data_IF_936050911625
#
_entry.id   IF_936050911625
#
_cell.length_a   1.000
_cell.length_b   1.000
_cell.length_c   1.000
_cell.angle_alpha   90.00
_cell.angle_beta   90.00
_cell.angle_gamma   90.00
#
_symmetry.space_group_name_H-M   'P 1'
#
loop_
_entity.id
_entity.type
_entity.pdbx_description
1 polymer ?
#
# COMPACT_ATOMS: atom_id res chain seq x y z
N UNK A 1 11.12 -34.33 -38.55
CA UNK A 1 12.66 -34.66 -36.91
C UNK A 1 13.17 -33.41 -36.82
N UNK A 2 13.37 -32.47 -38.01
CA UNK A 2 14.37 -31.08 -37.16
C UNK A 2 13.44 -30.40 -36.31
N UNK A 3 12.45 -29.98 -36.84
CA UNK A 3 11.20 -29.12 -35.92
C UNK A 3 11.06 -29.46 -34.74
N UNK A 4 10.87 -31.26 -34.34
CA UNK A 4 10.59 -31.51 -32.71
C UNK A 4 12.11 -31.42 -32.08
N UNK A 5 13.05 -32.00 -32.60
CA UNK A 5 14.72 -31.54 -31.72
C UNK A 5 14.70 -29.85 -31.21
N UNK A 6 14.44 -28.73 -32.58
CA UNK A 6 14.20 -27.85 -32.52
C UNK A 6 13.47 -27.23 -31.42
N UNK A 7 12.34 -28.00 -30.99
CA UNK A 7 11.09 -26.99 -30.06
C UNK A 7 11.72 -27.54 -29.06
N UNK A 8 12.49 -29.12 -29.05
CA UNK A 8 13.02 -29.88 -27.41
C UNK A 8 14.50 -28.49 -26.98
N UNK A 9 15.13 -28.19 -27.71
CA UNK A 9 16.22 -27.47 -27.64
C UNK A 9 15.40 -26.08 -26.99
N UNK A 10 14.87 -25.63 -27.65
CA UNK A 10 14.07 -24.41 -27.49
C UNK A 10 13.55 -23.84 -25.88
N UNK A 11 12.92 -25.45 -25.67
CA UNK A 11 12.18 -25.43 -24.47
C UNK A 11 13.54 -25.98 -23.12
N UNK A 12 14.29 -26.12 -23.58
CA UNK A 12 15.80 -26.51 -22.48
C UNK A 12 16.31 -25.10 -22.29
N UNK A 13 16.19 -23.95 -23.55
CA UNK A 13 16.63 -22.67 -23.58
C UNK A 13 16.00 -21.86 -22.03
N UNK A 14 14.76 -22.17 -22.12
CA UNK A 14 13.95 -21.49 -21.45
C UNK A 14 14.18 -21.56 -19.52
N UNK A 15 14.87 -20.86 -18.95
CA UNK A 15 15.47 -21.03 -17.51
C UNK A 15 14.26 -20.27 -16.71
N UNK A 16 13.63 -20.73 -15.58
CA UNK A 16 12.59 -19.44 -14.70
C UNK A 16 13.44 -19.25 -13.46
N UNK A 17 13.97 -18.53 -13.55
CA UNK A 17 14.86 -17.99 -12.03
C UNK A 17 14.13 -18.25 -10.57
N UNK A 18 14.50 -18.93 -9.78
CA UNK A 18 13.56 -18.97 -8.65
C UNK A 18 13.66 -17.53 -7.66
N UNK A 19 12.67 -17.27 -7.45
CA UNK A 19 12.41 -16.19 -6.25
C UNK A 19 12.36 -16.67 -5.11
N UNK A 20 13.36 -16.43 -4.59
CA UNK A 20 13.51 -16.92 -3.26
C UNK A 20 13.16 -15.77 -2.37
N UNK A 21 12.40 -14.88 -2.25
CA UNK A 21 11.48 -14.12 -1.50
C UNK A 21 10.80 -14.78 -0.80
N UNK A 22 10.88 -14.48 0.83
CA UNK A 22 10.14 -14.37 1.93
C UNK A 22 9.01 -13.80 2.24
N UNK A 23 7.85 -14.47 2.70
CA UNK A 23 6.66 -13.53 2.89
C UNK A 23 7.17 -11.97 3.93
N UNK A 24 8.15 -12.55 4.65
CA UNK A 24 8.06 -11.51 5.81
C UNK A 24 9.13 -10.28 5.01
N UNK A 25 10.06 -10.98 4.19
CA UNK A 25 10.71 -9.97 3.20
C UNK A 25 10.55 -9.00 2.57
N UNK A 26 9.04 -9.46 1.51
CA UNK A 26 8.42 -9.09 0.54
C UNK A 26 7.37 -7.85 1.16
N UNK A 27 6.69 -8.69 2.53
CA UNK A 27 6.12 -7.36 3.20
C UNK A 27 7.21 -5.69 3.95
N UNK A 28 8.24 -6.41 3.67
CA UNK A 28 9.57 -5.24 4.56
C UNK A 28 9.77 -4.18 2.92
N UNK A 29 10.08 -4.84 1.76
CA UNK A 29 10.07 -3.95 0.78
C UNK A 29 8.78 -3.22 0.73
N UNK A 30 7.81 -4.03 0.22
CA UNK A 30 6.26 -2.96 -0.08
C UNK A 30 6.40 -1.95 1.26
N UNK A 31 6.49 -2.19 2.21
CA UNK A 31 6.41 -1.30 3.35
C UNK A 31 7.10 0.11 3.25
N UNK A 32 8.49 -0.13 2.63
CA UNK A 32 9.59 0.50 2.25
C UNK A 32 9.19 1.64 1.00
N UNK A 33 8.17 0.81 -0.19
CA UNK A 33 8.50 1.49 -1.46
C UNK A 33 6.91 1.55 -1.54
N UNK A 34 5.78 1.38 -1.26
CA UNK A 34 4.62 1.34 -1.71
C UNK A 34 4.11 3.06 -0.64
N UNK A 35 3.55 3.86 -1.95
CA UNK A 35 3.35 5.28 -1.62
C UNK A 35 2.41 5.24 -0.81
N UNK A 36 1.16 4.39 -1.39
CA UNK A 36 -0.03 4.23 -0.67
C UNK A 36 -0.06 3.86 0.45
N UNK A 37 0.74 2.90 0.71
CA UNK A 37 0.72 2.72 2.38
C UNK A 37 1.47 3.69 3.11
N UNK A 38 2.31 4.39 2.70
CA UNK A 38 2.92 5.72 3.26
C UNK A 38 1.78 6.85 3.38
N UNK A 39 1.24 7.04 2.46
CA UNK A 39 0.21 8.17 2.45
C UNK A 39 -0.75 7.80 3.56
N UNK A 40 -1.28 6.45 3.74
CA UNK A 40 -2.30 5.87 4.31
C UNK A 40 -1.68 6.31 6.08
N UNK A 41 -0.24 5.93 6.50
CA UNK A 41 0.32 6.41 7.70
C UNK A 41 0.26 8.00 7.75
N UNK A 42 0.58 8.50 6.91
CA UNK A 42 0.88 10.36 7.27
C UNK A 42 -0.91 10.05 7.85
N UNK A 43 -2.01 9.80 6.54
CA UNK A 43 -3.06 10.26 6.99
C UNK A 43 -3.93 9.95 8.77
N UNK A 44 -2.87 8.75 9.06
CA UNK A 44 -2.98 8.36 10.40
C UNK A 44 -2.49 9.25 11.47
N UNK A 45 -1.31 9.75 10.74
CA UNK A 45 -0.74 10.76 12.21
C UNK A 45 -1.45 12.15 11.82
N UNK A 46 -1.88 12.56 11.24
CA UNK A 46 -2.94 13.59 10.49
C UNK A 46 -4.13 13.61 11.31
N UNK A 47 -4.78 12.51 11.74
CA UNK A 47 -5.92 12.19 12.31
C UNK A 47 -5.75 12.50 13.51
N UNK A 48 -4.39 11.92 14.18
CA UNK A 48 -4.13 11.99 15.51
C UNK A 48 -3.69 13.81 15.96
N UNK A 49 -3.33 14.31 15.01
CA UNK A 49 -2.80 15.58 15.06
C UNK A 49 -4.14 16.45 14.69
N UNK A 50 -5.37 16.12 14.81
CA UNK A 50 -6.73 16.81 14.69
C UNK A 50 -7.00 16.38 15.97
N UNK A 51 -6.84 15.32 17.16
CA UNK A 51 -7.40 14.85 18.19
C UNK A 51 -6.41 16.35 19.05
N UNK A 52 -5.16 16.65 18.96
CA UNK A 52 -4.89 17.58 19.71
C UNK A 52 -5.45 19.31 19.58
N UNK A 53 -5.22 19.11 18.06
CA UNK A 53 -5.85 20.51 17.58
C UNK A 53 -6.93 20.72 18.69
N UNK A 54 -8.31 20.02 18.23
CA UNK A 54 -9.43 20.12 19.27
C UNK A 54 -9.61 19.88 20.68
N UNK A 55 -8.17 19.37 21.09
CA UNK A 55 -8.26 19.90 22.66
C UNK A 55 -7.77 20.78 23.35
N UNK A 56 -7.07 21.60 22.01
CA UNK A 56 -6.76 23.01 22.16
C UNK A 56 -7.45 23.84 22.08
N UNK A 57 -8.57 23.60 21.45
CA UNK A 57 -9.82 24.39 21.43
C UNK A 57 -10.74 24.25 22.55
N UNK A 58 -10.87 23.52 23.53
CA UNK A 58 -11.05 22.98 24.87
C UNK A 58 -10.45 23.99 26.19
N UNK A 59 -9.46 24.72 25.86
CA UNK A 59 -8.19 25.48 27.21
C UNK A 59 -9.01 26.55 27.19
N UNK A 60 -9.09 27.14 28.16
CA UNK A 60 -9.67 28.65 28.71
C UNK A 60 -8.39 29.83 27.41
N UNK A 61 -8.89 30.77 27.05
CA UNK A 61 -8.07 31.99 26.10
C UNK A 61 -8.16 33.34 27.29
N UNK A 62 -7.25 33.87 27.71
CA UNK A 62 -7.40 35.32 28.46
C UNK A 62 -6.35 35.85 27.51
N UNK A 63 -6.92 36.93 26.88
CA UNK A 63 -6.49 37.30 25.58
C UNK A 63 -6.22 39.42 26.72
N UNK A 64 -5.17 39.89 26.55
CA UNK A 64 -4.95 41.14 27.21
C UNK A 64 -4.55 42.10 25.79
N UNK A 65 -5.50 43.15 25.95
CA UNK A 65 -5.84 43.86 24.71
C UNK A 65 -4.44 45.09 25.38
N UNK A 66 -3.65 45.92 24.88
CA UNK A 66 -3.61 47.26 24.89
C UNK A 66 -3.51 48.39 23.60
N UNK A 67 -4.29 48.73 24.21
CA UNK A 67 -4.23 49.93 23.26
C UNK A 67 -3.81 51.55 23.56
N UNK A 68 -2.31 51.97 23.08
CA UNK A 68 -2.22 53.48 23.30
C UNK A 68 -2.63 54.17 21.74
N UNK A 69 -2.86 55.72 21.99
CA UNK A 69 -2.78 56.77 21.41
C UNK A 69 -2.32 57.84 21.94
N UNK A 70 -1.51 58.00 21.24
CA UNK A 70 -0.38 59.14 21.52
C UNK A 70 -0.18 60.50 20.64
N UNK A 71 -0.70 61.63 20.53
CA UNK A 71 -0.84 62.98 20.22
C UNK A 71 0.16 63.85 20.28
N UNK A 72 1.21 64.16 19.40
CA UNK A 72 1.68 65.33 19.59
C UNK A 72 0.86 66.91 19.28
N UNK A 73 0.85 67.56 20.28
CA UNK A 73 0.22 68.98 20.49
C UNK A 73 1.25 70.32 19.31
N UNK A 74 0.43 70.80 18.58
CA UNK A 74 1.23 71.56 17.54
C UNK A 74 2.09 71.20 16.51
N UNK A 75 2.72 71.89 15.90
CA UNK A 75 3.35 71.18 15.07
C UNK A 75 4.89 70.81 15.33
N UNK A 76 5.21 70.61 16.40
CA UNK A 76 6.06 69.92 17.05
C UNK A 76 6.24 68.32 17.55
N UNK A 77 6.63 67.69 16.38
CA UNK A 77 6.45 65.85 16.58
C UNK A 77 7.15 65.50 17.68
N UNK A 78 7.91 66.32 18.70
CA UNK A 78 8.55 65.50 19.87
C UNK A 78 8.06 65.97 20.86
N UNK A 79 6.93 66.99 20.75
CA UNK A 79 6.12 67.72 22.15
C UNK A 79 5.22 66.79 22.20
N UNK A 80 5.23 65.63 23.57
CA UNK A 80 4.27 64.43 24.01
C UNK A 80 3.91 65.19 25.14
N UNK A 81 1.75 65.00 25.07
CA UNK A 81 1.46 65.61 26.45
C UNK A 81 0.14 64.83 26.96
N UNK A 82 0.66 64.25 28.31
CA UNK A 82 -0.04 63.28 28.93
C UNK A 82 -1.52 63.80 28.71
N UNK A 83 -2.47 65.03 28.99
CA UNK A 83 -3.76 65.20 28.05
C UNK A 83 -4.19 64.53 26.81
N UNK A 84 -3.09 64.51 25.78
CA UNK A 84 -3.41 63.97 24.31
C UNK A 84 -3.03 62.18 24.43
N UNK A 85 -2.96 61.85 25.52
CA UNK A 85 -2.24 60.43 25.39
C UNK A 85 -3.88 59.82 25.97
N UNK A 86 -4.20 58.72 25.12
CA UNK A 86 -5.17 57.47 25.59
C UNK A 86 -4.31 56.44 25.60
N UNK A 87 -4.16 55.89 27.08
CA UNK A 87 -4.39 54.15 27.24
C UNK A 87 -5.39 53.47 27.51
N UNK A 88 -5.29 52.33 26.75
CA UNK A 88 -7.05 51.67 27.20
C UNK A 88 -6.42 49.66 27.09
N UNK A 89 -6.33 49.68 28.47
CA UNK A 89 -6.42 48.06 28.67
C UNK A 89 -7.49 47.27 29.12
N UNK A 90 -7.56 46.52 27.91
CA UNK A 90 -8.75 45.43 27.99
C UNK A 90 -8.17 44.05 28.61
N UNK A 91 -9.04 42.93 29.42
CA UNK A 91 -8.60 41.92 29.80
C UNK A 91 -9.93 40.98 29.46
N UNK A 92 -10.07 40.06 27.98
CA UNK A 92 -10.84 39.27 27.76
C UNK A 92 -10.69 37.72 28.42
N UNK A 93 -11.47 37.20 29.28
CA UNK A 93 -11.29 36.00 29.98
C UNK A 93 -12.45 35.03 28.78
N UNK A 94 -12.25 34.10 28.08
CA UNK A 94 -13.21 33.38 27.33
C UNK A 94 -13.23 31.77 28.77
N UNK A 95 -13.86 31.75 29.41
CA UNK A 95 -14.35 30.27 29.99
C UNK A 95 -14.70 29.28 29.25
N UNK A 96 -14.57 27.83 29.73
CA UNK A 96 -14.67 26.81 29.02
C UNK A 96 -15.84 26.42 29.57
N UNK A 97 -16.96 27.13 30.06
CA UNK A 97 -18.44 26.68 30.31
C UNK A 97 -19.22 26.00 30.12
N UNK A 98 -19.54 26.15 28.64
CA UNK A 98 -20.51 25.68 27.53
C UNK A 98 -19.92 25.42 26.16
N UNK A 99 -18.82 24.95 26.09
CA UNK A 99 -18.21 24.78 24.58
C UNK A 99 -18.59 22.96 24.56
N UNK A 100 -20.29 23.34 23.94
CA UNK A 100 -20.59 22.13 23.73
C UNK A 100 -20.14 21.42 22.47
N UNK A 101 -20.10 22.49 21.40
CA UNK A 101 -19.59 21.99 20.16
C UNK A 101 -18.10 21.67 19.85
N UNK A 102 -17.31 22.40 20.66
CA UNK A 102 -15.66 22.13 20.81
C UNK A 102 -15.48 20.79 21.42
N UNK A 103 -16.57 20.39 22.83
CA UNK A 103 -16.52 18.83 23.57
C UNK A 103 -17.07 18.11 22.09
N UNK A 104 -17.88 18.48 21.17
CA UNK A 104 -18.51 17.09 20.34
C UNK A 104 -17.55 17.30 19.10
N UNK A 105 -16.97 17.86 18.75
CA UNK A 105 -15.39 17.91 18.09
C UNK A 105 -14.34 17.23 18.22
N UNK A 106 -14.14 17.56 19.85
CA UNK A 106 -13.02 16.47 20.65
C UNK A 106 -13.62 15.25 20.22
N UNK A 107 -14.64 14.69 20.28
CA UNK A 107 -15.08 13.66 20.86
C UNK A 107 -14.82 12.66 18.67
N UNK A 108 -15.49 13.80 17.91
CA UNK A 108 -15.98 13.00 16.91
C UNK A 108 -14.18 12.97 16.02
N UNK A 109 -12.72 13.77 16.31
CA UNK A 109 -11.97 13.38 16.15
C UNK A 109 -11.28 12.41 16.89
N UNK A 110 -11.91 11.68 18.18
CA UNK A 110 -11.00 10.71 18.82
C UNK A 110 -11.74 9.56 17.73
N UNK A 111 -13.21 9.91 17.66
CA UNK A 111 -13.84 7.98 17.08
C UNK A 111 -13.72 8.15 15.44
N UNK A 112 -12.91 9.31 14.72
CA UNK A 112 -12.15 9.35 13.21
C UNK A 112 -11.19 8.78 13.57
N UNK A 113 -10.33 9.33 14.38
CA UNK A 113 -8.98 8.66 14.57
C UNK A 113 -8.85 7.39 15.09
N UNK A 114 -9.87 6.42 15.71
CA UNK A 114 -10.09 4.76 16.04
C UNK A 114 -10.41 4.34 14.36
N UNK A 115 -11.13 5.16 13.61
CA UNK A 115 -11.81 4.46 12.27
C UNK A 115 -10.23 4.27 11.59
N UNK A 116 -9.93 5.81 11.41
CA UNK A 116 -8.16 5.53 10.50
C UNK A 116 -7.53 4.65 10.78
N UNK A 117 -7.07 4.24 12.38
CA UNK A 117 -6.53 3.25 12.59
C UNK A 117 -7.07 1.86 12.49
N UNK A 118 -8.37 1.53 12.19
CA UNK A 118 -9.26 0.05 12.14
C UNK A 118 -8.70 0.05 10.42
N UNK A 119 -9.04 1.20 9.65
CA UNK A 119 -8.60 1.37 8.14
C UNK A 119 -7.11 1.14 7.83
N UNK A 120 -6.12 1.51 8.61
CA UNK A 120 -4.83 1.55 8.40
C UNK A 120 -3.83 -0.10 9.17
N UNK A 121 -4.69 -0.59 9.80
CA UNK A 121 -4.28 -2.09 10.14
C UNK A 121 -5.07 -2.76 9.27
N UNK A 122 -6.19 -2.83 8.92
CA UNK A 122 -7.38 -3.84 7.75
C UNK A 122 -5.91 -3.34 6.10
N UNK A 123 -5.66 -2.47 5.58
CA UNK A 123 -4.94 -2.18 4.68
C UNK A 123 -3.56 -3.01 4.53
N UNK A 124 -2.92 -2.66 6.02
CA UNK A 124 -1.64 -3.00 6.38
C UNK A 124 -1.69 -4.99 6.65
N UNK A 125 -2.80 -5.67 6.62
CA UNK A 125 -3.38 -6.94 6.54
C UNK A 125 -3.57 -7.52 5.52
N UNK A 126 -4.13 -6.77 4.71
CA UNK A 126 -4.56 -6.71 3.25
C UNK A 126 -3.49 -6.57 2.12
N UNK A 127 -2.87 -6.00 2.54
CA UNK A 127 -0.84 -6.03 1.69
C UNK A 127 -0.73 -7.53 1.72
N UNK A 128 -0.52 -7.43 3.35
CA UNK A 128 0.91 -9.13 3.64
C UNK A 128 -0.12 -10.24 2.79
N UNK A 129 -1.55 -10.29 3.00
CA UNK A 129 -2.20 -11.20 2.68
C UNK A 129 -2.33 -11.36 1.12
N UNK A 130 -2.25 -10.07 0.40
CA UNK A 130 -1.97 -10.06 -1.30
C UNK A 130 -0.55 -10.73 -1.19
N UNK A 131 0.28 -10.05 -0.56
CA UNK A 131 1.77 -10.58 -1.02
C UNK A 131 2.12 -12.61 -0.63
N UNK A 132 1.41 -12.32 0.29
CA UNK A 132 1.27 -14.14 0.37
C UNK A 132 0.50 -14.92 -0.40
N UNK A 133 -0.42 -13.65 -1.22
CA UNK A 133 -1.01 -14.97 -2.51
C UNK A 133 -0.27 -14.96 -3.53
N UNK A 134 0.17 -13.93 -4.00
CA UNK A 134 1.60 -13.77 -5.47
C UNK A 134 2.84 -14.38 -5.16
N UNK A 135 2.79 -14.65 -4.20
CA UNK A 135 3.97 -15.34 -3.61
C UNK A 135 3.68 -16.82 -4.27
N UNK A 136 2.85 -17.55 -3.57
CA UNK A 136 2.04 -18.95 -3.61
C UNK A 136 1.70 -19.12 -5.26
N UNK A 137 1.14 -18.02 -5.85
CA UNK A 137 1.25 -18.00 -7.11
C UNK A 137 2.67 -17.74 -8.53
N UNK A 138 3.18 -17.15 -7.81
CA UNK A 138 5.06 -17.71 -8.10
C UNK A 138 4.88 -18.88 -8.64
N UNK A 139 5.09 -19.50 -7.38
CA UNK A 139 5.22 -20.69 -7.13
C UNK A 139 4.88 -21.93 -7.94
N UNK A 140 3.17 -21.70 -8.19
CA UNK A 140 2.13 -22.35 -8.55
C UNK A 140 2.36 -22.14 -9.96
N UNK A 141 2.79 -21.08 -10.49
CA UNK A 141 3.32 -21.23 -12.12
C UNK A 141 4.23 -21.49 -12.13
N UNK A 142 5.52 -21.48 -11.67
CA UNK A 142 6.94 -22.04 -11.67
C UNK A 142 6.22 -23.75 -11.94
N UNK A 143 5.61 -24.29 -10.95
CA UNK A 143 5.50 -25.68 -11.21
C UNK A 143 4.44 -25.93 -12.38
N UNK A 144 3.75 -25.66 -12.79
CA UNK A 144 3.37 -25.75 -14.06
C UNK A 144 4.22 -25.20 -15.43
N UNK A 145 5.17 -24.56 -15.29
CA UNK A 145 5.96 -24.54 -16.31
C UNK A 145 7.16 -25.77 -16.40
N UNK A 146 7.21 -26.45 -15.29
CA UNK A 146 7.83 -27.81 -15.22
C UNK A 146 6.95 -28.83 -15.58
N UNK A 147 5.68 -28.96 -15.37
CA UNK A 147 4.60 -29.85 -15.84
C UNK A 147 4.39 -29.49 -17.36
N UNK A 148 4.56 -28.64 -17.67
CA UNK A 148 4.24 -28.46 -19.09
C UNK A 148 5.22 -28.71 -19.98
N UNK A 149 6.65 -28.37 -19.61
CA UNK A 149 7.94 -28.93 -19.78
C UNK A 149 7.94 -30.27 -20.30
N UNK A 150 7.59 -31.19 -18.99
CA UNK A 150 7.22 -32.54 -19.10
C UNK A 150 6.49 -33.15 -20.09
N UNK A 151 5.63 -32.49 -20.39
CA UNK A 151 4.06 -32.99 -21.22
C UNK A 151 4.29 -32.54 -22.76
N UNK A 152 5.16 -31.45 -23.03
CA UNK A 152 5.66 -31.41 -24.33
C UNK A 152 7.01 -32.75 -24.63
N UNK A 153 7.94 -33.04 -23.63
CA UNK A 153 9.08 -33.91 -23.89
C UNK A 153 8.30 -35.39 -24.28
N UNK A 154 6.79 -35.54 -23.24
CA UNK A 154 5.90 -37.23 -23.32
C UNK A 154 5.74 -36.68 -24.86
N UNK A 155 4.90 -35.76 -25.60
CA UNK A 155 4.18 -35.82 -26.35
C UNK A 155 5.27 -36.21 -27.91
N UNK A 156 6.46 -35.32 -27.54
CA UNK A 156 7.52 -35.76 -28.41
C UNK A 156 8.11 -37.25 -28.17
N UNK A 157 8.18 -37.71 -27.85
CA UNK A 157 8.16 -39.33 -27.10
C UNK A 157 7.55 -39.78 -28.15
N UNK A 158 6.03 -39.31 -28.00
CA UNK A 158 4.97 -40.82 -28.09
C UNK A 158 4.82 -40.26 -29.63
N UNK A 159 5.06 -38.85 -30.36
CA UNK A 159 5.32 -38.89 -31.98
C UNK A 159 6.26 -39.46 -32.44
N UNK A 160 7.87 -40.16 -32.10
CA UNK A 160 8.58 -41.18 -32.32
C UNK A 160 8.38 -42.15 -32.09
N UNK A 161 7.72 -42.47 -31.07
CA UNK A 161 7.10 -44.26 -30.55
C UNK A 161 6.24 -44.54 -31.79
N UNK A 162 5.31 -43.28 -32.38
CA UNK A 162 4.46 -43.85 -33.18
C UNK A 162 4.56 -43.60 -34.81
N UNK A 163 5.75 -42.90 -35.21
CA UNK A 163 6.47 -43.43 -36.43
C UNK A 163 7.28 -44.51 -36.55
N UNK A 164 8.15 -44.80 -35.55
CA UNK A 164 8.86 -46.07 -35.28
C UNK A 164 7.73 -47.71 -35.41
N UNK A 165 6.65 -46.85 -34.86
CA UNK A 165 5.62 -48.55 -35.45
C UNK A 165 4.84 -48.54 -36.88
N UNK A 166 4.91 -47.12 -37.09
CA UNK A 166 4.40 -46.83 -38.55
C UNK A 166 5.53 -47.74 -39.28
N UNK A 167 6.66 -47.47 -39.45
CA UNK A 167 8.15 -47.68 -39.85
C UNK A 167 8.72 -49.69 -39.85
N UNK A 168 7.90 -49.76 -38.71
CA UNK A 168 8.22 -51.39 -38.14
C UNK A 168 7.46 -52.45 -39.43
N UNK A 169 8.35 -53.24 -40.41
CA UNK A 169 7.94 -54.04 -41.10
C UNK A 169 6.66 -54.62 -40.50
N UNK A 170 5.59 -55.51 -41.06
CA UNK A 170 4.56 -56.19 -40.74
C UNK A 170 4.91 -57.74 -40.13
N UNK A 171 5.06 -57.96 -39.23
CA UNK A 171 5.19 -59.78 -38.94
C UNK A 171 4.25 -60.57 -39.90
N UNK A 172 5.02 -61.24 -40.41
CA UNK A 172 4.57 -62.10 -41.48
C UNK A 172 3.54 -62.75 -40.56
N UNK A 173 2.67 -62.97 -41.33
CA UNK A 173 1.32 -63.74 -41.10
C UNK A 173 1.89 -65.04 -40.11
N UNK A 174 1.20 -65.31 -38.94
CA UNK A 174 1.62 -66.53 -38.45
C UNK A 174 0.80 -67.99 -39.25
N UNK A 175 1.44 -68.58 -40.01
CA UNK A 175 0.68 -70.06 -40.54
C UNK A 175 -0.09 -70.42 -39.84
N UNK A 176 -1.08 -70.16 -40.59
CA UNK A 176 -2.96 -71.12 -40.06
C UNK A 176 -3.42 -70.17 -39.78
N UNK A 177 -3.46 -68.80 -40.44
CA UNK A 177 -4.57 -67.61 -40.40
C UNK A 177 -5.36 -68.11 -41.30
N UNK A 178 -6.67 -68.54 -41.06
CA UNK A 178 -7.61 -68.44 -42.51
C UNK A 178 -7.75 -67.10 -42.85
N UNK A 179 -7.94 -66.71 -44.11
CA UNK A 179 -8.59 -65.41 -44.86
C UNK A 179 -10.03 -65.31 -44.21
N UNK A 180 -10.17 -64.06 -43.59
CA UNK A 180 -11.61 -64.10 -43.80
C UNK A 180 -12.45 -63.75 -45.26
#
# INVERSE_FOLDING_TARGET
RSVLVQAGARLESVTVDPVALRSPDAFQIARGNRLDFMNGRAALVDSWRLIQFNRDALQSVLNVTADGNVQTSKNNPLSFRAPTTNLQLGLEFDAPITRLIERNDYREALINYQRSRRGYIQSRDALNQGLRALLRQIDQLRQEVEIQRRAVTIAIRRVDFTQALLDAPVAPAAPGALPN
#
